data_IF_430964885408
#
_entry.id   IF_430964885408
#
_cell.length_a   1.000
_cell.length_b   1.000
_cell.length_c   1.000
_cell.angle_alpha   90.00
_cell.angle_beta   90.00
_cell.angle_gamma   90.00
#
_symmetry.space_group_name_H-M   'P 1'
#
loop_
_entity.id
_entity.type
_entity.pdbx_description
1 polymer ?
#
# COMPACT_ATOMS: atom_id res chain seq x y z
N UNK A 1 -16.98 -42.54 2.12
CA UNK A 1 -15.28 -43.15 1.63
C UNK A 1 -14.04 -42.73 3.17
N UNK A 2 -14.24 -43.44 3.75
CA UNK A 2 -13.10 -42.74 4.67
C UNK A 2 -11.52 -43.10 4.58
N UNK A 3 -11.40 -42.15 3.98
CA UNK A 3 -9.84 -41.67 4.11
C UNK A 3 -8.87 -42.03 5.29
N UNK A 4 -8.36 -43.62 5.40
CA UNK A 4 -7.60 -43.77 6.97
C UNK A 4 -5.91 -43.12 6.45
N UNK A 5 -6.15 -42.08 6.84
CA UNK A 5 -4.52 -41.10 6.94
C UNK A 5 -4.13 -41.93 8.16
N UNK A 6 -2.26 -42.07 8.27
CA UNK A 6 -1.69 -42.45 8.99
C UNK A 6 -1.49 -41.73 9.66
N UNK A 7 -1.29 -41.45 11.20
CA UNK A 7 -1.26 -41.04 12.46
C UNK A 7 0.00 -39.89 11.99
N UNK A 8 0.82 -39.50 11.12
CA UNK A 8 2.19 -38.98 10.61
C UNK A 8 1.55 -38.10 9.71
N UNK A 9 0.65 -38.59 8.75
CA UNK A 9 -0.35 -37.97 7.41
C UNK A 9 -0.82 -36.81 8.36
N UNK A 10 -1.84 -37.14 9.32
CA UNK A 10 -2.85 -36.54 10.05
C UNK A 10 -2.18 -35.39 10.74
N UNK A 11 -0.93 -35.37 11.12
CA UNK A 11 -0.33 -34.26 12.28
C UNK A 11 0.80 -33.11 10.86
N UNK A 12 0.81 -33.68 10.13
CA UNK A 12 1.21 -32.85 9.17
C UNK A 12 0.39 -31.73 8.20
N UNK A 13 -1.01 -32.90 8.04
CA UNK A 13 -2.20 -31.67 7.90
C UNK A 13 -2.33 -30.60 8.91
N UNK A 14 -2.64 -31.49 10.01
CA UNK A 14 -2.83 -29.98 11.14
C UNK A 14 -1.42 -29.22 11.29
N UNK A 15 -0.61 -29.71 10.80
CA UNK A 15 0.28 -28.27 10.87
C UNK A 15 0.34 -27.20 9.86
N UNK A 16 -0.22 -27.84 8.69
CA UNK A 16 0.09 -26.81 7.58
C UNK A 16 -1.38 -25.85 7.69
N UNK A 17 -2.30 -26.68 8.51
CA UNK A 17 -3.57 -26.11 8.55
C UNK A 17 -3.26 -24.42 9.36
N UNK A 18 -2.66 -25.10 10.87
CA UNK A 18 -1.96 -23.88 11.32
C UNK A 18 -1.29 -22.84 10.61
N UNK A 19 -0.19 -23.37 10.07
CA UNK A 19 0.55 -22.35 9.54
C UNK A 19 -0.20 -21.40 8.14
N UNK A 20 -0.92 -21.36 7.76
CA UNK A 20 -2.18 -20.96 6.66
C UNK A 20 -3.04 -20.48 7.56
N UNK A 21 -3.58 -20.66 8.62
CA UNK A 21 -4.18 -19.70 9.73
C UNK A 21 -3.61 -18.45 9.86
N UNK A 22 -2.33 -18.59 10.49
CA UNK A 22 -1.31 -17.81 11.29
C UNK A 22 -0.87 -16.92 10.36
N UNK A 23 -0.76 -17.14 8.73
CA UNK A 23 -0.53 -16.16 7.97
C UNK A 23 -0.90 -14.73 7.57
N UNK A 24 -2.02 -15.25 7.99
CA UNK A 24 -3.22 -13.65 7.76
C UNK A 24 -3.13 -12.82 9.01
N UNK A 25 -2.54 -13.01 10.18
CA UNK A 25 -2.40 -12.40 11.56
C UNK A 25 -0.77 -11.80 10.98
N UNK A 26 -0.10 -12.68 11.01
CA UNK A 26 1.46 -12.27 10.47
C UNK A 26 1.54 -10.93 9.70
N UNK A 27 0.58 -11.20 8.55
CA UNK A 27 0.87 -10.25 7.13
C UNK A 27 0.50 -8.93 7.77
N UNK A 28 -1.24 -9.09 8.42
CA UNK A 28 -1.39 -7.58 9.24
C UNK A 28 -0.61 -6.95 10.13
N UNK A 29 0.13 -7.76 10.87
CA UNK A 29 1.37 -7.28 11.85
C UNK A 29 2.21 -6.68 11.17
N UNK A 30 2.63 -7.44 10.01
CA UNK A 30 4.01 -7.31 9.24
C UNK A 30 3.58 -5.74 8.81
N UNK A 31 2.26 -5.14 8.23
CA UNK A 31 1.82 -4.25 8.12
C UNK A 31 1.80 -3.24 8.41
N UNK A 32 1.49 -3.32 9.94
CA UNK A 32 0.83 -2.11 10.89
C UNK A 32 1.85 -2.03 11.39
N UNK A 33 3.26 -3.02 12.03
CA UNK A 33 3.97 -2.58 13.30
C UNK A 33 5.37 -2.41 12.38
N UNK A 34 5.68 -2.96 11.31
CA UNK A 34 6.67 -3.01 10.55
C UNK A 34 6.79 -1.42 9.18
N UNK A 35 5.79 -1.97 8.29
CA UNK A 35 5.99 -1.13 7.24
C UNK A 35 5.54 0.12 7.63
N UNK A 36 4.44 0.14 8.38
CA UNK A 36 4.09 1.16 8.84
C UNK A 36 4.08 1.80 10.41
N UNK A 37 5.12 1.34 11.18
CA UNK A 37 5.48 1.84 12.27
C UNK A 37 6.16 3.48 11.76
N UNK A 38 5.81 4.00 13.15
CA UNK A 38 6.08 5.50 13.01
C UNK A 38 7.20 6.00 12.50
N UNK A 39 7.99 5.11 12.91
CA UNK A 39 9.45 5.38 12.44
C UNK A 39 9.98 4.96 11.09
N UNK A 40 9.21 4.12 10.64
CA UNK A 40 9.15 3.60 8.74
C UNK A 40 8.51 4.44 8.13
N UNK A 41 7.33 5.11 8.45
CA UNK A 41 6.74 6.46 7.78
C UNK A 41 7.05 7.29 7.31
N UNK A 42 7.19 8.03 6.03
CA UNK A 42 7.85 8.72 5.21
C UNK A 42 6.82 9.39 3.99
N UNK A 43 6.49 10.85 4.19
CA UNK A 43 5.73 11.42 2.93
C UNK A 43 6.47 11.95 2.06
N UNK A 44 5.65 12.08 0.91
CA UNK A 44 6.09 12.47 -0.34
C UNK A 44 5.01 13.12 -1.15
N UNK A 45 4.99 13.86 -2.18
CA UNK A 45 4.15 14.42 -3.14
C UNK A 45 3.87 12.89 -4.29
N UNK A 46 2.48 12.90 -4.81
CA UNK A 46 2.12 12.03 -5.62
C UNK A 46 1.62 12.98 -6.67
N UNK A 47 1.65 12.64 -7.97
CA UNK A 47 1.44 13.54 -9.30
C UNK A 47 0.15 12.22 -9.95
N UNK A 48 -0.77 13.20 -10.11
CA UNK A 48 -1.87 11.95 -11.30
C UNK A 48 -1.24 11.64 -12.52
N UNK A 49 -1.48 10.52 -12.36
CA UNK A 49 -1.26 9.63 -13.90
C UNK A 49 -2.18 9.35 -14.56
N UNK A 50 -2.83 8.86 -14.11
CA UNK A 50 -4.17 8.47 -14.97
C UNK A 50 -5.32 7.97 -14.38
N UNK A 51 -7.03 7.91 -14.71
CA UNK A 51 -7.69 6.85 -14.04
C UNK A 51 -7.42 5.63 -14.38
N UNK A 52 -7.40 4.66 -13.43
CA UNK A 52 -6.93 3.51 -13.26
C UNK A 52 -7.85 2.75 -13.77
N UNK A 53 -7.12 1.40 -14.14
CA UNK A 53 -7.39 0.53 -14.91
C UNK A 53 -8.97 -0.07 -13.91
N UNK A 54 -10.25 -0.70 -14.52
CA UNK A 54 -11.04 -1.16 -13.48
C UNK A 54 -10.63 -2.09 -13.19
N UNK A 55 -9.99 -2.26 -11.80
CA UNK A 55 -9.94 -4.21 -11.60
C UNK A 55 -10.99 -4.53 -10.69
N UNK A 56 -11.28 -5.78 -11.41
CA UNK A 56 -12.91 -6.36 -11.08
C UNK A 56 -14.23 -5.12 -11.43
N UNK A 57 -15.04 -5.91 -11.89
CA UNK A 57 -16.09 -5.59 -12.40
C UNK A 57 -16.92 -4.53 -11.53
N UNK A 58 -16.60 -3.91 -10.84
CA UNK A 58 -16.88 -2.94 -9.69
C UNK A 58 -16.69 -1.52 -10.75
N UNK A 59 -17.92 -0.76 -10.68
CA UNK A 59 -18.29 0.00 -11.54
C UNK A 59 -17.24 1.49 -11.06
N UNK A 60 -16.42 0.98 -9.99
CA UNK A 60 -15.33 2.41 -9.18
C UNK A 60 -14.29 2.33 -9.85
N UNK A 61 -13.82 3.30 -10.59
CA UNK A 61 -12.76 3.51 -10.82
C UNK A 61 -11.32 4.04 -10.45
N UNK A 62 -10.38 3.58 -10.17
CA UNK A 62 -9.37 3.92 -8.98
C UNK A 62 -8.43 4.98 -9.59
N UNK A 63 -7.83 5.42 -9.33
CA UNK A 63 -6.85 6.77 -10.06
C UNK A 63 -5.42 6.47 -9.51
N UNK A 64 -4.65 6.21 -10.58
CA UNK A 64 -3.75 6.49 -10.24
C UNK A 64 -2.68 7.47 -9.88
N UNK A 65 -1.30 7.14 -9.23
CA UNK A 65 -0.49 8.16 -9.00
C UNK A 65 0.75 8.00 -8.96
N UNK A 66 1.59 9.11 -9.36
CA UNK A 66 2.79 8.60 -9.36
C UNK A 66 3.81 9.49 -8.13
N UNK A 67 5.02 8.41 -7.67
CA UNK A 67 5.66 9.05 -6.83
C UNK A 67 7.23 9.00 -6.44
N UNK A 68 8.48 9.50 -6.54
CA UNK A 68 9.39 9.09 -6.15
C UNK A 68 9.98 8.92 -4.81
N UNK A 69 10.87 7.99 -4.68
CA UNK A 69 11.67 8.06 -3.95
C UNK A 69 12.77 7.59 -4.29
N UNK A 70 14.12 8.28 -3.75
CA UNK A 70 15.15 8.16 -4.58
C UNK A 70 15.80 8.07 -6.22
N UNK A 71 14.61 8.60 -6.88
CA UNK A 71 14.75 8.95 -8.16
C UNK A 71 14.02 7.37 -8.64
N UNK A 72 13.38 6.65 -7.76
CA UNK A 72 12.71 5.60 -8.07
C UNK A 72 11.54 5.44 -8.51
N UNK A 73 10.52 5.32 -9.39
CA UNK A 73 9.20 5.98 -9.96
C UNK A 73 8.25 4.54 -9.15
N UNK A 74 7.59 5.13 -8.25
CA UNK A 74 6.61 4.13 -7.70
C UNK A 74 4.93 4.49 -8.38
N UNK A 75 4.11 3.58 -9.27
CA UNK A 75 2.92 4.10 -8.76
C UNK A 75 1.62 3.59 -7.81
N UNK A 76 1.03 4.41 -7.33
CA UNK A 76 0.17 3.75 -6.21
C UNK A 76 -1.59 4.17 -6.63
N UNK A 77 -2.04 3.77 -6.82
CA UNK A 77 -3.87 3.84 -7.03
C UNK A 77 -4.60 3.65 -5.53
N UNK A 78 -6.05 4.40 -5.52
CA UNK A 78 -6.70 4.90 -4.88
C UNK A 78 -7.77 5.20 -5.42
N UNK A 79 -8.60 4.86 -4.82
CA UNK A 79 -10.53 4.83 -5.02
C UNK A 79 -11.32 6.24 -4.11
N UNK A 80 -10.02 6.90 -3.25
CA UNK A 80 -10.69 8.20 -2.67
C UNK A 80 -11.27 9.28 -3.59
N UNK A 81 -10.77 9.46 -4.73
CA UNK A 81 -10.88 10.57 -5.43
C UNK A 81 -11.87 9.88 -6.66
N UNK A 82 -12.66 8.98 -6.40
CA UNK A 82 -13.16 8.72 -8.11
C UNK A 82 -14.24 9.21 -8.24
N UNK A 83 -15.01 10.47 -7.78
CA UNK A 83 -15.63 11.18 -8.78
C UNK A 83 -14.99 12.83 -8.94
N UNK A 84 -13.86 13.22 -8.50
CA UNK A 84 -13.12 14.15 -8.81
C UNK A 84 -11.93 14.34 -9.86
N UNK A 85 -12.32 15.52 -10.80
CA UNK A 85 -11.06 15.51 -11.42
C UNK A 85 -9.91 16.03 -10.65
N UNK A 86 -9.27 15.59 -10.64
CA UNK A 86 -7.57 15.20 -9.99
C UNK A 86 -6.29 15.35 -11.43
N UNK A 87 -6.95 15.81 -11.94
CA UNK A 87 -5.74 16.57 -13.46
C UNK A 87 -4.88 18.09 -12.96
N UNK A 88 -3.67 17.93 -12.71
CA UNK A 88 -3.08 19.04 -12.33
C UNK A 88 -3.18 18.88 -11.11
N UNK A 89 -3.18 17.85 -10.01
CA UNK A 89 -3.54 17.99 -8.37
C UNK A 89 -2.22 17.05 -8.29
N UNK A 90 -1.55 17.66 -6.93
CA UNK A 90 -0.79 16.91 -6.34
C UNK A 90 -1.19 16.25 -5.04
N UNK A 91 -1.20 15.14 -4.69
CA UNK A 91 -1.73 14.47 -3.20
C UNK A 91 -0.38 14.02 -2.38
N UNK A 92 -0.53 14.30 -0.94
CA UNK A 92 0.29 13.25 -0.54
C UNK A 92 -0.19 12.19 -0.15
N UNK A 93 1.47 11.16 -0.18
CA UNK A 93 1.59 10.26 -0.25
C UNK A 93 2.43 9.53 0.71
N UNK A 94 1.81 8.61 1.79
CA UNK A 94 2.31 8.10 2.91
C UNK A 94 3.22 6.57 2.11
N UNK A 95 4.22 6.56 2.95
CA UNK A 95 4.77 5.39 2.24
C UNK A 95 5.44 4.59 3.35
N UNK A 96 6.25 3.49 3.06
CA UNK A 96 7.13 2.94 4.12
C UNK A 96 8.65 2.97 3.45
N UNK A 97 9.35 3.74 4.92
CA UNK A 97 11.16 3.79 4.30
C UNK A 97 11.08 2.10 4.94
N UNK A 98 10.73 1.44 4.93
CA UNK A 98 11.77 -0.24 4.54
C UNK A 98 11.31 -0.83 3.36
N UNK A 99 10.32 -0.80 2.40
CA UNK A 99 9.75 -0.99 1.55
C UNK A 99 8.65 0.37 0.89
N UNK A 100 9.46 0.82 0.25
CA UNK A 100 9.14 2.22 -0.62
C UNK A 100 7.61 1.85 -1.80
N UNK A 101 7.64 0.84 -2.13
CA UNK A 101 6.62 0.40 -3.01
C UNK A 101 5.05 0.24 -2.02
N UNK A 102 5.32 0.33 -0.99
CA UNK A 102 3.95 -0.04 -0.08
C UNK A 102 3.69 1.42 0.26
N UNK A 103 2.77 1.99 -0.42
CA UNK A 103 2.15 3.27 -0.20
C UNK A 103 0.92 3.53 0.36
N UNK A 104 0.60 4.54 0.87
CA UNK A 104 -1.22 4.93 1.07
C UNK A 104 -1.29 6.44 0.52
N UNK A 105 -2.54 6.36 -0.45
CA UNK A 105 -3.06 7.94 -0.80
C UNK A 105 -3.68 8.30 -0.11
N UNK A 106 -2.93 9.63 0.69
CA UNK A 106 -3.71 10.18 1.71
C UNK A 106 -4.85 11.17 0.92
N UNK A 107 -6.35 11.74 1.59
CA UNK A 107 -6.99 12.51 1.43
C UNK A 107 -6.90 13.90 1.53
N UNK A 108 -5.57 14.49 1.55
CA UNK A 108 -4.71 15.62 1.07
C UNK A 108 -4.01 15.78 -0.13
N UNK A 109 -4.80 17.07 -0.66
CA UNK A 109 -4.45 17.77 -1.63
C UNK A 109 -3.27 18.79 -1.27
N UNK A 110 -2.16 18.93 -1.73
CA UNK A 110 -0.93 19.36 -1.55
C UNK A 110 -0.95 20.62 -2.10
N UNK A 111 -0.79 21.99 -1.62
CA UNK A 111 -0.65 23.21 -2.29
C UNK A 111 0.77 23.39 -2.70
N UNK A 112 0.71 24.08 -3.95
CA UNK A 112 1.79 24.42 -4.75
C UNK A 112 2.74 25.06 -4.54
N UNK A 113 2.74 25.95 -3.30
CA UNK A 113 3.54 26.38 -2.34
C UNK A 113 4.24 25.63 -1.29
N UNK A 114 4.21 24.39 -1.00
CA UNK A 114 4.56 23.23 -0.46
C UNK A 114 5.99 23.15 -1.71
N UNK A 115 6.89 22.95 -0.65
CA UNK A 115 8.31 22.51 -1.48
C UNK A 115 8.12 21.44 -1.94
N UNK A 116 9.46 20.83 -2.62
CA UNK A 116 9.66 19.78 -2.71
C UNK A 116 9.97 18.60 -2.14
N UNK A 117 9.48 17.22 -2.02
CA UNK A 117 10.18 16.02 -0.76
C UNK A 117 11.58 16.31 -1.08
N UNK A 118 12.78 15.86 -0.22
CA UNK A 118 13.66 15.23 -0.38
C UNK A 118 13.78 14.21 -1.14
N UNK A 119 14.89 13.40 -1.30
CA UNK A 119 14.87 12.16 -2.24
C UNK A 119 14.15 11.08 -1.11
N UNK A 120 14.40 11.50 -0.67
CA UNK A 120 13.85 9.70 0.40
C UNK A 120 12.51 10.21 1.54
N UNK A 121 11.83 11.35 0.84
CA UNK A 121 10.97 11.76 1.63
C UNK A 121 10.75 12.21 2.96
N UNK A 122 9.89 13.23 3.43
CA UNK A 122 10.09 13.80 4.76
C UNK A 122 9.45 12.96 5.94
N UNK A 123 9.61 12.55 7.05
CA UNK A 123 9.90 12.16 8.21
C UNK A 123 8.63 12.76 8.64
N UNK A 124 8.47 13.71 8.78
CA UNK A 124 7.30 14.68 9.23
C UNK A 124 6.73 15.14 8.04
N UNK A 125 5.02 15.54 7.95
CA UNK A 125 4.72 16.60 7.01
C UNK A 125 5.49 18.45 7.19
N UNK A 126 5.73 18.86 6.74
CA UNK A 126 5.60 20.29 6.89
C UNK A 126 4.45 20.96 7.08
#
# INVERSE_FOLDING_TARGET
MEINLSKKKKWILRIICICVLLQLPIVYFMDKFYYFNDNNIRYTIGTYYKDGIIINSSSSKEKGFIYYVDSIKHVVTTSKFNNTDMSHTHVLIMFSAVFHGNAKVLSIIVPKWVLAPPKAGWEQFP
#
